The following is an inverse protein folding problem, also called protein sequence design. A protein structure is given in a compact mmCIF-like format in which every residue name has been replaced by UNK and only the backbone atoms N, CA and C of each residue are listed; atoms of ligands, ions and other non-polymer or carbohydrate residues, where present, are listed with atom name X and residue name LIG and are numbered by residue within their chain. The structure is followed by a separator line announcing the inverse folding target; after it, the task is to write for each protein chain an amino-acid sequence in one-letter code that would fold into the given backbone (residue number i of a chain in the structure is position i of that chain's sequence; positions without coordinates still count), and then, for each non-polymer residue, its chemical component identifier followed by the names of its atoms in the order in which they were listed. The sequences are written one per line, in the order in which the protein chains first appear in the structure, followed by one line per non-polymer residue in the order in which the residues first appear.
data_IF_462335458003
#
_entry.id   IF_462335458003
#
_cell.length_a   1.000
_cell.length_b   1.000
_cell.length_c   1.000
_cell.angle_alpha   90.00
_cell.angle_beta   90.00
_cell.angle_gamma   90.00
#
_symmetry.space_group_name_H-M   'P 1'
#
loop_
_entity.id
_entity.type
_entity.pdbx_description
1 polymer ?
#
# COMPACT_ATOMS: atom_id res chain seq x y z
N UNK A 1 14.27 14.29 -13.25
CA UNK A 1 12.96 13.64 -12.29
C UNK A 1 12.55 14.43 -11.32
N UNK A 2 11.30 14.60 -11.36
CA UNK A 2 10.06 15.58 -10.65
C UNK A 2 10.86 15.22 -9.20
N UNK A 3 11.80 15.84 -8.16
CA UNK A 3 11.68 15.38 -6.89
C UNK A 3 10.06 16.14 -6.55
N UNK A 4 9.73 15.11 -6.26
CA UNK A 4 8.49 15.68 -5.03
C UNK A 4 8.51 16.53 -4.16
N UNK A 5 7.14 17.15 -3.95
CA UNK A 5 7.46 18.07 -2.34
C UNK A 5 7.67 17.05 -1.14
N UNK A 6 9.00 17.25 -0.64
CA UNK A 6 9.26 16.27 0.55
C UNK A 6 8.34 16.84 1.78
N UNK A 7 7.74 16.08 2.75
CA UNK A 7 7.60 16.37 3.95
C UNK A 7 7.61 15.77 5.30
N UNK A 8 7.28 15.95 6.14
CA UNK A 8 7.48 15.41 7.57
C UNK A 8 6.15 14.35 7.82
N UNK A 9 6.08 13.10 8.37
CA UNK A 9 5.35 12.79 8.27
C UNK A 9 3.94 12.85 8.81
N UNK A 10 3.61 14.04 9.52
CA UNK A 10 2.34 14.85 9.86
C UNK A 10 1.95 15.70 8.67
N UNK A 11 2.58 15.85 7.94
CA UNK A 11 2.15 16.66 6.70
C UNK A 11 1.86 15.49 5.64
N UNK A 12 2.74 14.43 5.91
CA UNK A 12 2.44 13.02 5.24
C UNK A 12 0.63 12.82 5.34
N UNK A 13 0.35 12.44 6.39
CA UNK A 13 -0.67 12.20 6.96
C UNK A 13 -1.94 12.67 6.70
N UNK A 14 -1.64 14.21 6.92
CA UNK A 14 -2.47 15.17 6.42
C UNK A 14 -2.83 14.67 5.13
N UNK A 15 -2.15 14.89 4.24
CA UNK A 15 -2.29 14.70 2.99
C UNK A 15 -2.94 13.48 2.14
N UNK A 16 -2.31 12.54 2.79
CA UNK A 16 -3.17 11.20 2.42
C UNK A 16 -4.33 11.16 2.91
N UNK A 17 -4.78 12.00 4.01
CA UNK A 17 -6.15 11.80 4.49
C UNK A 17 -6.70 12.99 3.35
N UNK A 18 -6.70 13.78 3.10
CA UNK A 18 -7.14 15.11 2.40
C UNK A 18 -7.43 13.94 1.08
N UNK A 19 -6.76 13.58 0.24
CA UNK A 19 -6.57 12.71 -1.02
C UNK A 19 -7.66 11.72 -0.83
N UNK A 20 -7.70 10.91 0.65
CA UNK A 20 -8.86 9.67 0.63
C UNK A 20 -9.87 10.11 0.69
N UNK A 21 -10.21 11.49 1.38
CA UNK A 21 -11.69 12.19 1.77
C UNK A 21 -11.91 12.50 0.51
N UNK A 22 -11.04 13.04 -0.71
CA UNK A 22 -11.55 13.15 -1.61
C UNK A 22 -12.19 11.84 -2.49
N UNK A 23 -11.48 11.30 -2.35
CA UNK A 23 -11.84 9.57 -3.28
C UNK A 23 -13.28 8.76 -2.36
N UNK A 24 -13.51 9.15 -1.55
CA UNK A 24 -14.83 8.52 -0.50
C UNK A 24 -15.97 9.73 -0.75
N UNK A 25 -15.82 10.91 -1.41
CA UNK A 25 -16.85 11.76 -1.29
C UNK A 25 -17.89 11.25 -2.17
N UNK A 26 -18.62 11.31 -2.25
CA UNK A 26 -20.28 10.81 -3.06
C UNK A 26 -20.81 11.90 -3.10
N UNK A 27 -21.78 12.09 -4.53
CA UNK A 27 -22.99 12.76 -4.58
C UNK A 27 -24.30 12.89 -4.04
N UNK A 28 -25.07 13.61 -4.52
CA UNK A 28 -26.42 13.12 -3.97
C UNK A 28 -27.03 11.69 -4.22
N UNK A 29 -26.54 11.35 -5.19
CA UNK A 29 -27.07 9.75 -5.97
C UNK A 29 -26.31 8.60 -5.81
N UNK A 30 -25.03 8.88 -4.66
CA UNK A 30 -24.18 7.92 -3.86
C UNK A 30 -23.36 7.41 -5.01
N UNK A 31 -22.97 8.01 -6.20
CA UNK A 31 -22.03 7.84 -7.01
C UNK A 31 -20.62 8.24 -6.36
N UNK A 32 -19.64 7.97 -6.63
CA UNK A 32 -18.12 8.48 -6.25
C UNK A 32 -17.92 9.80 -7.42
N UNK A 33 -18.04 10.99 -6.15
CA UNK A 33 -17.37 12.54 -7.47
C UNK A 33 -16.54 11.68 -8.24
N UNK A 34 -15.35 11.29 -7.45
CA UNK A 34 -14.09 11.41 -8.60
C UNK A 34 -14.36 9.43 -8.83
N UNK A 35 -13.98 9.46 -10.29
CA UNK A 35 -14.50 8.29 -11.09
C UNK A 35 -13.17 7.34 -10.47
N UNK A 36 -13.49 6.10 -10.43
CA UNK A 36 -12.93 5.07 -9.39
C UNK A 36 -11.24 5.01 -10.21
N UNK A 37 -11.68 4.90 -11.14
CA UNK A 37 -10.61 5.11 -12.39
C UNK A 37 -9.15 6.15 -12.29
N UNK A 38 -9.99 7.31 -12.34
CA UNK A 38 -9.13 8.92 -11.90
C UNK A 38 -8.49 8.60 -10.07
N UNK A 39 -8.89 7.50 -9.63
CA UNK A 39 -8.91 7.32 -8.26
C UNK A 39 -7.08 6.76 -7.89
N UNK A 40 -5.98 7.49 -8.34
CA UNK A 40 -4.88 7.16 -8.65
C UNK A 40 -4.22 6.36 -7.00
N UNK A 41 -3.70 5.67 -7.46
CA UNK A 41 -3.27 4.58 -6.18
C UNK A 41 -1.95 5.68 -5.72
N UNK A 42 -1.89 5.86 -4.16
CA UNK A 42 -0.78 6.74 -3.06
C UNK A 42 0.14 5.77 -2.82
N UNK A 43 1.26 6.29 -3.46
CA UNK A 43 2.62 6.04 -3.16
C UNK A 43 3.39 6.64 -2.32
N UNK A 44 3.34 6.11 -0.73
CA UNK A 44 4.08 6.54 0.43
C UNK A 44 5.77 6.47 0.07
N UNK A 45 6.26 7.33 -0.32
CA UNK A 45 7.91 6.77 -0.35
C UNK A 45 8.90 7.27 0.49
N UNK A 46 9.52 6.36 1.80
CA UNK A 46 10.09 6.90 2.97
C UNK A 46 11.03 6.18 3.56
N UNK A 47 11.60 6.35 4.52
CA UNK A 47 12.62 5.82 5.27
C UNK A 47 12.16 4.28 5.66
N UNK A 48 12.78 3.61 6.36
CA UNK A 48 11.71 2.10 6.69
C UNK A 48 11.84 2.78 8.36
N UNK A 49 10.49 2.32 9.05
CA UNK A 49 10.28 2.49 10.60
C UNK A 49 9.59 4.40 11.17
N UNK A 50 9.35 5.05 10.08
CA UNK A 50 9.12 6.22 10.38
C UNK A 50 7.33 6.24 10.65
N UNK A 51 7.12 5.09 10.55
CA UNK A 51 5.94 5.13 11.46
C UNK A 51 4.47 5.23 10.07
N UNK A 52 5.22 4.59 8.24
CA UNK A 52 4.14 4.68 7.41
C UNK A 52 2.54 3.81 7.57
N UNK A 53 2.84 2.56 8.36
CA UNK A 53 1.58 1.76 8.38
C UNK A 53 0.93 1.99 9.99
N UNK A 54 1.37 2.76 10.59
CA UNK A 54 0.59 3.22 11.79
C UNK A 54 -0.20 5.39 11.38
N UNK A 55 0.35 5.37 10.26
CA UNK A 55 -0.53 6.75 9.56
C UNK A 55 -1.78 6.26 9.06
N UNK A 56 -1.09 4.95 8.10
CA UNK A 56 -2.80 4.69 7.40
C UNK A 56 -3.70 3.63 8.23
N UNK A 57 -3.08 3.32 9.75
CA UNK A 57 -3.86 2.95 10.68
C UNK A 57 -5.24 4.16 10.78
N UNK A 58 -4.52 5.09 11.32
CA UNK A 58 -5.20 6.18 11.82
C UNK A 58 -6.21 6.99 10.87
N UNK A 59 -5.56 6.92 9.93
CA UNK A 59 -6.42 8.01 8.43
C UNK A 59 -7.94 6.72 8.40
N UNK A 60 -7.43 5.49 8.29
CA UNK A 60 -8.65 4.38 8.18
C UNK A 60 -9.24 4.49 9.76
N UNK A 61 -9.08 4.58 10.82
CA UNK A 61 -10.07 5.35 11.92
C UNK A 61 -10.36 6.33 11.83
N UNK A 62 -9.99 7.43 11.42
CA UNK A 62 -9.77 8.75 11.68
C UNK A 62 -11.40 8.55 10.84
N UNK A 63 -11.65 8.02 9.59
CA UNK A 63 -12.53 8.22 8.25
C UNK A 63 -13.30 7.09 8.40
N UNK A 64 -13.36 6.07 9.28
CA UNK A 64 -14.69 5.28 9.46
C UNK A 64 -14.04 4.54 8.62
N UNK A 65 -13.26 3.81 8.46
CA UNK A 65 -13.15 2.74 6.96
C UNK A 65 -12.27 1.09 7.07
N UNK A 66 -12.32 0.54 6.46
CA UNK A 66 -11.57 -0.80 6.92
C UNK A 66 -10.66 -0.64 6.33
N UNK A 67 -9.41 -1.39 6.80
CA UNK A 67 -7.99 -1.22 6.65
C UNK A 67 -7.50 -2.82 6.41
N UNK A 68 -6.36 -3.27 5.09
CA UNK A 68 -6.10 -4.35 5.28
C UNK A 68 -4.17 -4.17 4.75
N UNK A 69 -3.63 -4.80 5.54
CA UNK A 69 -2.05 -4.00 5.41
C UNK A 69 -1.22 -5.66 5.02
N UNK A 70 -0.97 -5.54 3.74
CA UNK A 70 0.35 -6.45 3.75
C UNK A 70 1.78 -5.92 3.06
N UNK A 71 2.42 -6.97 4.32
CA UNK A 71 3.79 -6.99 3.09
C UNK A 71 4.53 -7.24 2.09
N UNK A 72 4.68 -6.66 1.02
CA UNK A 72 5.09 -7.48 -0.06
C UNK A 72 6.34 -8.50 0.13
N UNK A 73 7.34 -8.33 0.75
CA UNK A 73 8.34 -9.00 0.65
C UNK A 73 7.32 -10.29 0.72
N UNK A 74 6.51 -10.53 1.99
CA UNK A 74 6.23 -11.91 2.25
C UNK A 74 5.31 -12.68 1.08
N UNK A 75 5.34 -12.01 0.34
CA UNK A 75 4.28 -12.47 -0.67
C UNK A 75 5.44 -13.02 -2.22
N UNK A 76 4.56 -14.29 -2.94
CA UNK A 76 5.07 -14.57 -4.02
C UNK A 76 4.22 -14.75 -4.84
N UNK A 77 4.34 -14.73 -5.92
CA UNK A 77 3.62 -14.74 -7.25
C UNK A 77 2.11 -15.39 -7.00
N UNK A 78 2.07 -16.41 -6.71
CA UNK A 78 0.88 -17.80 -6.57
C UNK A 78 0.31 -16.50 -5.92
N UNK A 79 0.67 -16.41 -4.15
CA UNK A 79 -0.13 -15.74 -3.60
C UNK A 79 -0.90 -14.16 -3.59
N UNK A 80 -0.21 -13.65 -4.73
CA UNK A 80 -0.38 -12.43 -5.25
C UNK A 80 -1.59 -12.67 -6.45
N UNK A 81 -1.28 -13.31 -7.50
CA UNK A 81 -2.15 -13.24 -8.56
C UNK A 81 -2.87 -14.65 -8.67
N UNK A 82 -2.87 -15.63 -7.82
CA UNK A 82 -3.62 -17.00 -7.61
C UNK A 82 -3.04 -18.23 -7.98
N UNK A 83 -3.76 -19.49 -7.83
CA UNK A 83 -3.25 -20.40 -8.38
C UNK A 83 -3.83 -20.95 -9.42
N UNK A 84 -2.97 -21.58 -10.65
CA UNK A 84 -3.66 -22.05 -12.15
C UNK A 84 -4.10 -22.99 -11.28
N UNK A 85 -5.43 -23.05 -12.59
CA UNK A 85 -5.94 -24.63 -12.40
C UNK A 85 -6.73 -24.85 -13.84
N UNK A 86 -7.35 -25.90 -13.46
CA UNK A 86 -7.64 -25.88 -15.62
C UNK A 86 -9.34 -26.00 -15.72
N UNK A 87 -9.86 -25.10 -16.36
CA UNK A 87 -11.50 -25.26 -16.39
C UNK A 87 -12.07 -25.58 -17.83
N UNK A 88 -13.07 -26.21 -17.81
CA UNK A 88 -13.65 -27.02 -18.63
C UNK A 88 -14.71 -25.82 -19.29
N UNK A 89 -14.77 -25.39 -21.02
CA UNK A 89 -15.51 -24.43 -21.15
C UNK A 89 -15.96 -24.74 -22.97
N UNK A 90 -16.84 -24.80 -22.66
CA UNK A 90 -18.08 -25.25 -24.22
C UNK A 90 -17.67 -23.59 -25.22
N UNK A 91 -17.06 -24.07 -26.02
CA UNK A 91 -17.45 -22.71 -27.21
C UNK A 91 -17.79 -23.07 -28.64
N UNK A 92 -19.29 -22.62 -29.30
CA UNK A 92 -19.58 -23.47 -29.89
C UNK A 92 -20.08 -24.97 -30.21
N UNK A 93 -20.55 -25.34 -28.90
CA UNK A 93 -20.41 -26.52 -29.20
C UNK A 93 -19.46 -27.83 -28.65
N UNK A 94 -18.41 -26.91 -28.79
CA UNK A 94 -17.29 -28.01 -28.65
C UNK A 94 -16.21 -28.00 -26.99
N UNK A 95 -16.44 -29.07 -26.68
CA UNK A 95 -15.56 -28.57 -25.10
C UNK A 95 -13.58 -28.39 -25.30
N UNK A 96 -13.42 -27.54 -24.72
CA UNK A 96 -11.84 -27.00 -24.20
C UNK A 96 -11.68 -26.73 -22.85
N UNK A 97 -10.35 -27.48 -22.54
CA UNK A 97 -9.81 -27.10 -21.51
C UNK A 97 -8.89 -25.67 -21.46
N UNK A 98 -9.49 -24.83 -20.86
CA UNK A 98 -8.53 -23.80 -20.65
C UNK A 98 -7.61 -23.28 -19.04
N UNK A 99 -6.48 -22.52 -19.38
CA UNK A 99 -5.81 -22.29 -18.20
C UNK A 99 -6.74 -21.20 -17.13
N UNK A 100 -6.84 -21.13 -16.02
CA UNK A 100 -7.40 -20.08 -15.79
C UNK A 100 -6.70 -20.04 -14.34
N UNK A 101 -6.85 -18.71 -13.63
CA UNK A 101 -6.43 -18.72 -12.16
C UNK A 101 -7.38 -18.46 -10.76
N UNK A 102 -7.29 -19.07 -10.03
CA UNK A 102 -7.98 -18.86 -8.46
C UNK A 102 -7.93 -17.44 -8.36
N UNK A 103 -8.79 -16.70 -7.42
CA UNK A 103 -8.71 -15.44 -6.75
C UNK A 103 -7.90 -15.19 -5.86
N UNK A 104 -6.83 -14.21 -6.12
CA UNK A 104 -5.80 -13.55 -5.54
C UNK A 104 -6.52 -13.78 -3.53
N UNK A 105 -5.45 -13.98 -2.88
CA UNK A 105 -5.81 -14.27 -1.43
C UNK A 105 -5.74 -12.60 -0.85
N UNK A 106 -4.93 -12.11 -1.51
CA UNK A 106 -5.44 -9.91 -1.29
C UNK A 106 -6.86 -10.13 -1.55
N UNK A 107 -6.97 -10.02 -2.66
CA UNK A 107 -8.81 -9.43 -3.62
C UNK A 107 -9.51 -10.19 -2.32
N UNK A 108 -9.49 -11.42 -2.35
CA UNK A 108 -10.55 -12.34 -1.40
C UNK A 108 -10.50 -11.71 0.05
N UNK A 109 -9.23 -11.56 1.08
CA UNK A 109 -9.33 -10.62 1.86
C UNK A 109 -10.22 -9.68 2.17
N UNK A 110 -9.98 -8.83 1.21
CA UNK A 110 -11.43 -7.22 0.83
C UNK A 110 -12.59 -8.06 0.84
N UNK A 111 -13.09 -9.05 0.41
CA UNK A 111 -14.78 -9.65 0.11
C UNK A 111 -15.58 -9.60 1.93
N UNK A 112 -13.97 -10.62 2.75
CA UNK A 112 -13.83 -11.47 3.86
C UNK A 112 -14.23 -10.43 4.46
N UNK A 113 -12.93 -8.84 4.75
CA UNK A 113 -13.66 -8.11 5.37
C UNK A 113 -15.00 -7.13 5.29
N UNK A 114 -15.56 -7.17 4.10
CA UNK A 114 -16.66 -6.73 3.47
C UNK A 114 -17.51 -7.23 4.36
N UNK A 115 -17.80 -8.42 3.71
CA UNK A 115 -18.78 -9.72 4.61
C UNK A 115 -18.79 -9.81 6.15
N UNK A 116 -17.45 -10.02 6.79
CA UNK A 116 -17.63 -10.39 8.13
C UNK A 116 -17.57 -8.84 8.61
N UNK A 117 -17.60 -7.74 8.59
CA UNK A 117 -17.42 -6.21 9.47
C UNK A 117 -19.06 -5.72 8.61
N UNK A 118 -19.40 -5.87 7.73
CA UNK A 118 -20.13 -4.83 6.98
C UNK A 118 -19.61 -3.75 6.41
N UNK A 119 -18.64 -3.53 6.46
CA UNK A 119 -17.80 -2.01 6.08
C UNK A 119 -18.12 -2.45 4.23
N UNK A 120 -17.92 -0.99 3.32
CA UNK A 120 -17.94 -1.15 2.25
C UNK A 120 -16.74 -0.28 1.50
N UNK A 121 -16.49 0.51 2.52
CA UNK A 121 -15.35 1.01 2.13
C UNK A 121 -14.05 1.08 2.92
N UNK A 122 -12.99 0.98 2.11
CA UNK A 122 -11.80 0.54 3.06
C UNK A 122 -10.22 1.21 2.14
N UNK A 123 -9.19 0.99 3.10
CA UNK A 123 -7.91 0.95 2.05
C UNK A 123 -7.03 -0.16 2.01
N UNK A 124 -6.75 -0.54 0.81
CA UNK A 124 -5.94 -1.98 0.72
C UNK A 124 -3.78 -1.14 0.86
N UNK A 125 -3.36 -1.44 1.70
CA UNK A 125 -2.09 -1.07 2.24
C UNK A 125 -0.73 -1.93 2.17
N UNK A 126 -0.18 -2.02 1.03
CA UNK A 126 1.16 -2.62 0.55
C UNK A 126 1.93 -1.98 0.41
N UNK A 127 2.51 -2.65 1.98
CA UNK A 127 4.04 -1.98 1.81
C UNK A 127 5.16 -2.74 1.38
N UNK A 128 6.14 -1.68 1.32
CA UNK A 128 7.52 -2.87 0.34
C UNK A 128 7.29 -2.87 -0.87
N UNK A 129 6.62 -2.34 -1.21
CA UNK A 129 6.10 -3.14 -2.67
C UNK A 129 7.26 -2.82 -3.53
N UNK A 130 8.35 -2.14 -3.78
CA UNK A 130 9.56 -1.67 -4.47
C UNK A 130 10.68 -3.18 -3.79
N UNK A 131 10.62 -3.85 -3.03
CA UNK A 131 11.55 -4.63 -2.65
C UNK A 131 11.28 -6.08 -2.82
N UNK A 132 10.12 -6.33 -3.43
CA UNK A 132 9.59 -7.98 -4.51
C UNK A 132 10.72 -8.52 -4.99
N UNK A 133 9.85 -9.70 -5.29
CA UNK A 133 11.22 -10.98 -5.92
C UNK A 133 10.81 -9.85 -7.82
N UNK A 134 11.82 -10.55 -8.36
CA UNK A 134 11.60 -10.50 -9.89
C UNK A 134 10.33 -11.17 -10.50
N UNK A 135 10.26 -12.09 -9.84
CA UNK A 135 8.87 -12.71 -10.38
C UNK A 135 7.42 -12.19 -10.44
N UNK A 136 7.84 -11.69 -8.90
CA UNK A 136 6.19 -10.55 -8.40
C UNK A 136 6.19 -9.43 -9.46
N UNK A 137 7.24 -8.73 -9.29
CA UNK A 137 7.25 -7.39 -9.73
C UNK A 137 6.93 -6.85 -11.27
N UNK A 138 6.79 -7.91 -12.46
CA UNK A 138 5.54 -7.10 -13.18
C UNK A 138 4.06 -7.30 -12.77
N UNK A 139 4.14 -8.33 -11.78
CA UNK A 139 2.19 -8.31 -11.69
C UNK A 139 2.24 -7.08 -10.46
N UNK A 140 3.26 -6.77 -9.66
CA UNK A 140 2.92 -5.34 -8.88
C UNK A 140 2.76 -4.13 -9.90
N UNK A 141 3.58 -3.85 -10.91
CA UNK A 141 3.42 -3.04 -12.11
C UNK A 141 2.09 -3.26 -12.50
N UNK A 142 1.00 -4.17 -13.23
CA UNK A 142 0.14 -4.05 -13.28
C UNK A 142 -0.77 -4.00 -12.32
N UNK A 143 -0.67 -4.39 -11.26
CA UNK A 143 -1.59 -4.21 -10.31
C UNK A 143 -1.21 -2.12 -9.97
N UNK A 144 -0.68 -1.66 -10.11
CA UNK A 144 -0.49 -0.46 -9.59
C UNK A 144 -1.22 0.33 -10.80
N UNK A 145 -1.21 0.04 -11.97
CA UNK A 145 -1.98 0.94 -13.18
C UNK A 145 -3.38 0.30 -13.40
N UNK A 146 -3.96 -1.02 -13.13
CA UNK A 146 -5.11 -1.42 -13.23
C UNK A 146 -6.03 -1.57 -12.16
N UNK A 147 -5.14 -1.87 -10.88
CA UNK A 147 -5.89 -2.36 -9.54
C UNK A 147 -6.46 -3.86 -9.90
N UNK A 148 -5.55 -4.40 -10.45
CA UNK A 148 -6.33 -6.36 -10.57
C UNK A 148 -4.92 -6.88 -10.36
N UNK A 149 -5.06 -7.78 -9.69
CA UNK A 149 -4.22 -9.06 -9.79
C UNK A 149 -5.16 -10.72 -10.44
N UNK A 150 -4.39 -10.98 -11.77
CA UNK A 150 -4.93 -11.65 -12.60
C UNK A 150 -6.26 -10.80 -13.16
N UNK A 151 -7.47 -11.98 -12.77
CA UNK A 151 -8.69 -11.09 -13.55
C UNK A 151 -9.35 -10.45 -12.83
N UNK A 152 -9.07 -10.65 -11.34
CA UNK A 152 -9.89 -9.76 -10.07
C UNK A 152 -9.39 -8.71 -9.62
N UNK A 153 -10.27 -7.83 -9.89
CA UNK A 153 -10.25 -6.12 -9.04
C UNK A 153 -10.12 -6.20 -8.07
N UNK A 154 -9.58 -4.79 -6.99
CA UNK A 154 -9.88 -4.39 -6.25
C UNK A 154 -11.23 -3.93 -5.99
N UNK A 155 -12.53 -4.41 -5.45
CA UNK A 155 -13.64 -3.88 -5.17
C UNK A 155 -13.82 -2.16 -5.01
N UNK A 156 -14.83 -1.78 -5.78
CA UNK A 156 -15.26 -0.42 -5.39
C UNK A 156 -15.20 0.04 -3.89
N UNK A 157 -14.29 1.29 -4.16
CA UNK A 157 -15.08 1.47 -2.21
C UNK A 157 -13.77 1.47 -1.87
N UNK A 158 -12.62 0.68 -2.54
CA UNK A 158 -11.15 0.43 -1.26
C UNK A 158 -10.59 1.70 -2.51
N UNK A 159 -9.40 1.81 -1.79
CA UNK A 159 -8.43 3.24 -2.06
C UNK A 159 -7.07 2.19 -2.08
N UNK A 160 -6.52 1.85 -2.96
CA UNK A 160 -4.97 1.23 -2.77
C UNK A 160 -3.96 2.49 -2.40
N UNK A 161 -3.44 2.02 -1.52
CA UNK A 161 -1.87 2.84 -0.87
C UNK A 161 -0.83 1.57 -0.78
N UNK A 162 -0.08 2.12 -1.35
CA UNK A 162 1.53 1.47 -1.18
C UNK A 162 2.46 2.19 -0.54
N UNK A 163 3.48 1.70 -0.23
CA UNK A 163 4.76 2.32 0.41
C UNK A 163 6.21 1.51 -0.39
N UNK A 164 7.10 2.80 -0.11
CA UNK A 164 8.22 1.89 -0.68
C UNK A 164 9.63 2.63 0.31
N UNK A 165 10.64 2.17 0.05
CA UNK A 165 11.80 2.67 0.72
C UNK A 165 12.70 3.09 -0.12
N UNK A 166 13.47 4.05 0.17
CA UNK A 166 14.32 5.29 -0.82
C UNK A 166 15.73 3.60 -1.18
N UNK A 167 16.35 3.89 -2.56
CA UNK A 167 16.94 2.88 -2.50
C UNK A 167 18.41 2.77 -1.29
N UNK A 168 18.66 4.30 -1.35
CA UNK A 168 20.03 4.35 0.02
C UNK A 168 19.63 3.42 0.92
N UNK A 169 18.30 2.86 1.62
CA UNK A 169 18.24 2.17 2.36
C UNK A 169 18.04 0.70 2.42
N UNK A 170 18.29 0.51 0.60
CA UNK A 170 17.81 -1.48 0.96
C UNK A 170 18.47 -1.53 -0.94
N UNK A 171 19.44 -2.22 -0.84
CA UNK A 171 19.87 -2.40 -1.92
C UNK A 171 19.05 -3.37 -3.10
N UNK A 172 18.50 -4.21 -2.59
CA UNK A 172 17.37 -4.73 -3.14
C UNK A 172 15.94 -4.08 -3.71
N UNK A 173 16.03 -2.98 -3.35
CA UNK A 173 14.97 -1.61 -4.12
C UNK A 173 14.50 -1.71 -5.22
N UNK A 174 13.63 -1.97 -6.30
CA UNK A 174 13.80 -1.71 -7.49
C UNK A 174 13.02 -0.06 -7.90
N UNK A 175 13.51 0.53 -9.41
CA UNK A 175 12.95 1.62 -9.76
C UNK A 175 11.89 1.21 -10.35
N UNK A 176 10.88 1.78 -10.30
CA UNK A 176 9.82 2.01 -11.22
C UNK A 176 10.21 3.08 -12.10
N UNK A 177 9.64 2.63 -13.67
CA UNK A 177 9.65 3.84 -14.63
C UNK A 177 9.03 4.60 -14.32
N UNK A 178 9.28 5.94 -15.08
CA UNK A 178 8.54 7.35 -15.36
C UNK A 178 6.78 6.80 -15.73
N UNK A 179 6.83 5.67 -16.42
CA UNK A 179 5.40 5.84 -17.06
C UNK A 179 4.54 5.21 -15.51
N UNK A 180 5.05 4.70 -14.93
CA UNK A 180 4.17 3.79 -13.75
C UNK A 180 3.96 5.16 -12.56
N UNK A 181 4.87 6.12 -12.62
CA UNK A 181 5.15 7.09 -11.86
C UNK A 181 4.00 8.14 -11.64
N UNK A 182 3.99 8.55 -13.29
CA UNK A 182 2.33 9.02 -13.45
C UNK A 182 1.14 8.71 -13.36
N UNK A 183 1.41 7.52 -12.87
CA UNK A 183 -0.40 6.61 -12.49
C UNK A 183 -0.23 6.62 -10.81
N UNK A 184 0.60 7.26 -10.74
CA UNK A 184 0.74 7.01 -9.33
C UNK A 184 0.50 8.19 -8.67
N UNK A 185 0.23 9.15 -7.08
CA UNK A 185 0.10 9.81 -6.18
C UNK A 185 1.32 9.51 -5.20
N UNK A 186 2.47 10.13 -5.82
CA UNK A 186 3.16 10.44 -4.91
C UNK A 186 3.18 11.20 -3.76
N UNK A 187 3.83 10.52 -2.65
CA UNK A 187 3.96 11.19 -1.46
C UNK A 187 5.28 10.99 -0.96
N UNK A 188 6.33 11.59 -1.15
CA UNK A 188 7.66 11.97 0.16
C UNK A 188 8.07 12.04 1.29
N UNK A 189 8.24 11.34 2.49
CA UNK A 189 8.52 11.48 3.50
C UNK A 189 9.61 11.66 4.00
N UNK A 190 10.07 12.87 4.70
CA UNK A 190 11.54 12.97 5.34
C UNK A 190 11.31 12.71 6.66
N UNK A 191 12.47 12.05 7.26
CA UNK A 191 12.66 11.78 8.35
C UNK A 191 12.46 13.28 9.08
N UNK A 192 11.83 13.33 9.97
CA UNK A 192 11.39 14.62 11.32
C UNK A 192 12.02 14.21 12.36
N UNK A 193 13.32 13.60 13.62
CA UNK A 193 13.27 13.36 14.74
C UNK A 193 12.13 13.69 15.37
N UNK A 194 12.07 15.05 15.32
CA UNK A 194 11.22 15.94 16.94
C UNK A 194 9.33 15.12 16.36
N UNK A 195 9.02 15.11 15.13
CA UNK A 195 7.27 15.11 14.77
C UNK A 195 7.73 13.61 14.43
N UNK A 196 8.35 12.57 14.18
CA UNK A 196 8.62 11.19 14.64
C UNK A 196 8.28 10.77 16.18
N UNK A 197 8.88 11.35 16.96
CA UNK A 197 8.76 11.40 18.73
C UNK A 197 7.33 11.53 19.29
N UNK A 198 7.25 12.79 18.54
CA UNK A 198 5.84 12.90 19.02
C UNK A 198 4.79 12.08 18.37
N UNK A 199 4.79 11.55 17.15
CA UNK A 199 4.01 10.86 16.74
C UNK A 199 4.01 9.50 16.95
N UNK A 200 5.23 9.25 17.79
CA UNK A 200 5.09 7.72 18.27
C UNK A 200 5.06 7.61 19.57
N UNK A 201 5.03 8.73 20.31
CA UNK A 201 4.26 8.72 21.57
C UNK A 201 2.81 8.37 21.63
N UNK A 202 1.72 9.53 20.51
CA UNK A 202 0.26 8.56 19.87
C UNK A 202 0.18 7.13 19.45
N UNK A 203 1.33 6.64 19.07
CA UNK A 203 0.82 5.59 18.49
C UNK A 203 1.36 4.46 19.10
N UNK A 204 1.59 4.53 20.28
CA UNK A 204 2.53 3.80 21.54
C UNK A 204 3.40 3.30 21.65
N UNK A 205 4.69 3.75 20.57
CA UNK A 205 5.47 3.04 20.83
C UNK A 205 6.58 3.45 22.48
N UNK A 206 6.94 1.79 22.62
CA UNK A 206 7.32 1.76 23.76
C UNK A 206 8.59 2.98 24.21
N UNK A 207 8.44 3.88 25.91
CA UNK A 207 9.34 4.69 26.07
C UNK A 207 10.87 4.90 26.25
N UNK A 208 11.43 3.36 26.34
CA UNK A 208 12.70 3.10 26.53
C UNK A 208 13.18 3.29 25.37
N UNK A 209 12.60 2.62 23.92
CA UNK A 209 12.73 2.96 22.79
C UNK A 209 12.77 4.62 22.61
N UNK A 210 11.99 5.47 22.81
CA UNK A 210 11.79 6.99 22.47
C UNK A 210 12.87 7.58 23.33
N UNK A 211 13.52 7.22 24.64
CA UNK A 211 14.55 7.55 25.38
C UNK A 211 15.81 6.92 24.78
N UNK A 212 15.61 6.07 24.23
CA UNK A 212 17.11 5.68 23.40
C UNK A 212 17.32 6.80 22.32
N UNK A 213 16.84 6.37 21.29
CA UNK A 213 16.67 7.74 20.37
C UNK A 213 17.14 8.87 20.50
N UNK A 214 16.23 9.71 21.76
CA UNK A 214 16.59 10.85 21.73
C UNK A 214 18.06 10.91 22.31
N UNK A 215 18.70 9.97 23.35
CA UNK A 215 20.39 10.30 23.60
C UNK A 215 21.19 9.77 22.11
N UNK A 216 20.92 8.87 21.40
CA UNK A 216 21.38 8.94 20.07
C UNK A 216 20.83 9.00 18.69
N UNK A 217 20.17 10.49 18.45
CA UNK A 217 19.57 11.08 18.04
C UNK A 217 20.48 11.03 16.47
N UNK A 218 21.83 11.02 16.38
CA UNK A 218 22.84 10.79 15.48
C UNK A 218 22.45 9.51 14.82
N UNK A 219 21.82 8.52 15.26
CA UNK A 219 21.73 6.70 14.95
C UNK A 219 20.30 6.67 14.86
N UNK A 220 19.61 7.80 14.80
CA UNK A 220 17.87 7.15 14.50
C UNK A 220 18.09 6.44 13.30
N UNK A 221 18.50 6.78 12.53
CA UNK A 221 18.47 6.06 10.94
C UNK A 221 18.96 4.85 10.89
N UNK A 222 19.92 4.97 11.31
CA UNK A 222 20.76 3.17 11.77
C UNK A 222 19.97 2.19 12.73
N UNK A 223 19.49 2.87 13.24
CA UNK A 223 18.46 1.66 14.14
C UNK A 223 17.30 1.41 13.25
N UNK A 224 16.68 2.28 12.94
CA UNK A 224 15.66 2.47 11.76
C UNK A 224 16.13 0.35 10.64
N UNK A 225 17.08 1.30 10.20
CA UNK A 225 17.24 -0.20 9.21
C UNK A 225 17.33 -1.41 9.77
N UNK A 226 17.75 -1.28 10.82
CA UNK A 226 18.36 -2.43 11.95
C UNK A 226 16.95 -2.82 12.20
N UNK A 227 16.51 -2.54 12.97
CA UNK A 227 14.67 -2.97 13.40
C UNK A 227 13.66 -3.50 12.32
N UNK A 228 14.35 -3.06 10.78
CA UNK A 228 13.33 -3.56 9.74
C UNK A 228 14.14 -4.91 9.13
N UNK A 229 14.88 -5.46 10.11
CA UNK A 229 15.14 -7.21 10.22
C UNK A 229 15.82 -7.04 8.64
N UNK A 230 16.63 -6.67 8.13
CA UNK A 230 17.02 -6.83 6.89
C UNK A 230 18.79 -6.60 6.91
N UNK A 231 19.36 -7.47 7.53
CA UNK A 231 20.97 -7.87 7.28
C UNK A 231 20.94 -9.48 7.20
#
# INVERSE_FOLDING_TARGET
GRKGYRMNIKQAKEQIKNTMTAYFTKDARGNYVMPLYKQRPIFLMGPPGIGKTAIIEQVAGELGVGVLSYSMTHHTRQSALGLPYIAHKNYGGKEYMVSEYTMSEIIAAIYDMMEETGVKEGILFLDEINCVSETLAPIMLQFLQYKVFGRHRVPDGWVVVTAGNPPEYNNSVREFDIVTWDRLKRVDVEPDFDVWKEYAYKTGVHAAVLTYLEIRKADFYEIESTIDGKR
#
